data_IF_317919842516
#
_entry.id   IF_317919842516
#
_cell.length_a   1.000
_cell.length_b   1.000
_cell.length_c   1.000
_cell.angle_alpha   90.00
_cell.angle_beta   90.00
_cell.angle_gamma   90.00
#
_symmetry.space_group_name_H-M   'P 1'
#
loop_
_entity.id
_entity.type
_entity.pdbx_description
1 polymer ?
#
# COMPACT_ATOMS: atom_id res chain seq x y z
N UNK A 1 44.72 -15.56 -27.01
CA UNK A 1 44.33 -16.07 -25.49
C UNK A 1 43.30 -14.80 -25.37
N UNK A 2 42.38 -15.45 -24.05
CA UNK A 2 41.30 -15.01 -23.46
C UNK A 2 41.36 -13.74 -23.17
N UNK A 3 39.78 -12.81 -23.24
CA UNK A 3 39.27 -11.97 -22.78
C UNK A 3 37.78 -11.85 -22.70
N UNK A 4 37.27 -13.28 -22.85
CA UNK A 4 35.74 -13.16 -22.85
C UNK A 4 35.71 -12.73 -21.47
N UNK A 5 35.09 -11.79 -21.06
CA UNK A 5 34.90 -11.06 -19.80
C UNK A 5 33.33 -11.21 -19.77
N UNK A 6 32.69 -11.63 -19.25
CA UNK A 6 31.32 -12.37 -19.08
C UNK A 6 30.37 -11.00 -19.01
N UNK A 7 29.64 -11.19 -20.09
CA UNK A 7 28.30 -10.37 -20.41
C UNK A 7 27.40 -11.23 -19.04
N UNK A 8 27.01 -10.51 -18.25
CA UNK A 8 25.58 -11.06 -17.13
C UNK A 8 24.49 -11.98 -18.32
N UNK A 9 24.80 -13.19 -17.66
CA UNK A 9 23.57 -13.74 -18.43
C UNK A 9 22.70 -13.23 -18.36
N UNK A 10 21.84 -12.48 -19.18
CA UNK A 10 20.31 -12.01 -19.12
C UNK A 10 19.46 -12.42 -18.35
N UNK A 11 18.87 -12.09 -17.30
CA UNK A 11 18.48 -12.65 -16.43
C UNK A 11 16.71 -12.96 -17.22
N UNK A 12 16.50 -13.65 -17.55
CA UNK A 12 15.10 -13.86 -18.00
C UNK A 12 14.37 -13.89 -16.76
N UNK A 13 14.01 -12.02 -17.07
CA UNK A 13 13.05 -11.90 -15.53
C UNK A 13 11.48 -11.40 -16.39
N UNK A 14 10.70 -12.31 -16.08
CA UNK A 14 9.13 -12.43 -16.07
C UNK A 14 7.63 -12.08 -15.48
N UNK A 15 6.56 -11.74 -15.47
CA UNK A 15 5.50 -11.43 -14.28
C UNK A 15 4.31 -11.40 -15.37
N UNK A 16 3.02 -12.13 -14.76
CA UNK A 16 2.13 -12.29 -15.85
C UNK A 16 1.29 -11.69 -15.29
N UNK A 17 0.34 -10.38 -15.60
CA UNK A 17 -0.81 -9.81 -15.45
C UNK A 17 -2.13 -10.38 -15.99
N UNK A 18 -2.69 -9.79 -15.57
CA UNK A 18 -4.46 -10.18 -15.19
C UNK A 18 -5.08 -9.14 -15.46
N UNK A 19 -6.04 -9.31 -15.43
CA UNK A 19 -7.29 -8.30 -15.20
C UNK A 19 -7.87 -8.27 -14.32
N UNK A 20 -7.92 -6.34 -13.96
CA UNK A 20 -8.56 -5.91 -12.51
C UNK A 20 -9.63 -5.37 -12.96
N UNK A 21 -10.51 -5.22 -11.64
CA UNK A 21 -12.40 -4.76 -11.77
C UNK A 21 -12.02 -3.15 -11.90
N UNK A 22 -12.76 -2.70 -12.96
CA UNK A 22 -12.61 -1.34 -12.73
C UNK A 22 -13.82 -1.18 -11.98
N UNK A 23 -13.41 -0.06 -10.58
CA UNK A 23 -14.04 -0.12 -9.54
C UNK A 23 -13.66 1.35 -9.12
N UNK A 24 -14.64 2.23 -8.25
CA UNK A 24 -13.86 3.07 -7.79
C UNK A 24 -13.43 2.99 -6.33
N UNK A 25 -12.56 2.03 -6.72
CA UNK A 25 -11.56 1.70 -4.98
C UNK A 25 -10.21 2.01 -5.43
N UNK A 26 -9.50 2.52 -4.56
CA UNK A 26 -7.92 2.09 -4.28
C UNK A 26 -7.52 0.62 -4.62
N UNK A 27 -8.54 -0.37 -4.31
CA UNK A 27 -7.77 -1.68 -4.06
C UNK A 27 -6.80 -1.97 -4.99
N UNK A 28 -6.75 -1.52 -6.60
CA UNK A 28 -6.55 -2.19 -7.75
C UNK A 28 -4.80 -1.74 -8.12
N UNK A 29 -4.68 -0.22 -7.28
CA UNK A 29 -3.53 1.04 -7.27
C UNK A 29 -2.59 -0.17 -7.15
N UNK A 30 -2.01 -0.44 -6.31
CA UNK A 30 -0.86 -0.73 -5.73
C UNK A 30 -0.73 -2.44 -6.51
N UNK A 31 -1.10 -2.79 -7.22
CA UNK A 31 -1.32 -4.02 -7.64
C UNK A 31 -1.04 -3.65 -9.83
N UNK A 32 -1.23 -3.00 -9.98
CA UNK A 32 -1.07 -2.29 -11.19
C UNK A 32 0.51 -1.18 -11.48
N UNK A 33 0.54 -0.51 -10.49
CA UNK A 33 1.66 0.57 -10.10
C UNK A 33 2.78 -1.16 -10.02
N UNK A 34 2.73 -1.67 -9.59
CA UNK A 34 3.91 -3.01 -8.94
C UNK A 34 4.02 -3.30 -10.62
N UNK A 35 3.30 -3.74 -12.01
CA UNK A 35 3.18 -4.23 -12.89
C UNK A 35 3.89 -3.25 -13.84
N UNK A 36 3.55 -2.08 -13.91
CA UNK A 36 4.23 -0.63 -14.12
C UNK A 36 5.86 -0.96 -13.62
N UNK A 37 6.16 -0.90 -12.31
CA UNK A 37 7.45 -0.93 -12.12
C UNK A 37 8.07 -1.67 -12.41
N UNK A 38 7.37 -3.17 -12.94
CA UNK A 38 8.58 -4.44 -13.16
C UNK A 38 8.50 -4.32 -14.51
N UNK A 39 8.07 -4.01 -15.35
CA UNK A 39 7.85 -3.46 -16.68
C UNK A 39 9.56 -2.58 -17.09
N UNK A 40 9.15 -1.20 -15.91
CA UNK A 40 9.98 -0.35 -16.32
C UNK A 40 11.59 -0.92 -15.49
N UNK A 41 11.60 -1.73 -14.74
CA UNK A 41 12.84 -2.51 -14.33
C UNK A 41 13.53 -3.65 -15.11
N UNK A 42 12.96 -4.01 -16.22
CA UNK A 42 13.03 -4.70 -17.43
C UNK A 42 12.41 -6.57 -17.03
N UNK A 43 11.35 -6.34 -16.52
CA UNK A 43 10.59 -7.98 -16.50
C UNK A 43 9.62 -7.71 -17.63
N UNK A 44 9.51 -8.81 -18.25
CA UNK A 44 8.45 -8.63 -19.43
C UNK A 44 7.02 -9.40 -18.82
N UNK A 45 6.02 -8.81 -19.26
CA UNK A 45 4.74 -9.31 -19.45
C UNK A 45 4.32 -10.33 -20.04
N UNK A 46 4.25 -11.86 -19.76
CA UNK A 46 3.88 -12.84 -20.79
C UNK A 46 2.35 -12.79 -20.87
N UNK A 47 1.48 -12.32 -20.08
CA UNK A 47 0.44 -12.49 -20.12
C UNK A 47 -0.62 -11.59 -21.44
N UNK A 48 -1.39 -11.22 -21.05
CA UNK A 48 -1.79 -9.99 -21.53
C UNK A 48 -1.80 -8.51 -21.37
N UNK A 49 -2.16 -7.50 -21.72
CA UNK A 49 -2.11 -6.34 -21.23
C UNK A 49 -2.86 -5.78 -20.17
N UNK A 50 -2.43 -5.59 -19.17
CA UNK A 50 -3.05 -5.04 -18.14
C UNK A 50 -4.26 -4.11 -18.34
N UNK A 51 -5.35 -4.71 -18.11
CA UNK A 51 -6.86 -4.18 -18.37
C UNK A 51 -7.87 -3.82 -17.26
N UNK A 52 -8.69 -3.43 -17.42
CA UNK A 52 -9.62 -3.13 -16.60
C UNK A 52 -11.19 -3.10 -16.58
N UNK A 53 -12.03 -4.43 -16.55
CA UNK A 53 -12.90 -4.73 -17.16
C UNK A 53 -14.54 -4.35 -16.01
N UNK A 54 -15.37 -4.18 -15.92
CA UNK A 54 -16.61 -4.13 -14.80
C UNK A 54 -17.18 -5.32 -14.92
N UNK A 55 -17.60 -6.03 -16.02
CA UNK A 55 -18.48 -7.49 -15.81
C UNK A 55 -17.10 -8.14 -14.99
N UNK A 56 -17.35 -8.73 -13.80
CA UNK A 56 -16.17 -9.91 -13.41
C UNK A 56 -16.22 -11.30 -14.10
N UNK A 57 -17.13 -11.44 -14.10
CA UNK A 57 -17.54 -12.67 -15.16
C UNK A 57 -16.51 -12.80 -16.58
N UNK A 58 -16.37 -12.04 -17.55
CA UNK A 58 -15.88 -11.28 -18.49
C UNK A 58 -14.43 -11.39 -17.92
N UNK A 59 -13.77 -10.25 -16.91
CA UNK A 59 -12.70 -10.36 -16.58
C UNK A 59 -12.01 -11.70 -16.16
N UNK A 60 -12.76 -12.28 -15.86
CA UNK A 60 -12.44 -13.76 -14.87
C UNK A 60 -11.70 -14.49 -16.57
N UNK A 61 -12.82 -14.53 -17.60
CA UNK A 61 -12.42 -15.24 -18.79
C UNK A 61 -11.26 -14.94 -19.44
N UNK A 62 -11.04 -13.59 -19.61
CA UNK A 62 -9.84 -13.06 -19.95
C UNK A 62 -8.66 -12.92 -19.28
N UNK A 63 -8.85 -13.12 -18.30
CA UNK A 63 -7.61 -13.14 -17.21
C UNK A 63 -7.10 -14.70 -17.01
N UNK A 64 -8.18 -16.02 -17.23
CA UNK A 64 -7.70 -17.13 -17.53
C UNK A 64 -7.27 -17.20 -18.42
N UNK A 65 -7.54 -17.07 -20.17
CA UNK A 65 -6.58 -16.73 -20.80
C UNK A 65 -4.91 -16.27 -21.07
N UNK A 66 -5.25 -15.16 -20.46
CA UNK A 66 -4.21 -14.32 -20.38
C UNK A 66 -3.18 -15.31 -19.21
N UNK A 67 -3.43 -15.24 -18.67
CA UNK A 67 -2.97 -16.43 -17.67
C UNK A 67 -2.23 -17.50 -18.22
N UNK A 68 -2.99 -18.48 -19.09
CA UNK A 68 -2.66 -19.69 -19.48
C UNK A 68 -1.73 -19.49 -20.68
N UNK A 69 -1.97 -18.74 -21.35
CA UNK A 69 -0.62 -18.10 -22.57
C UNK A 69 0.39 -17.59 -21.63
N UNK A 70 0.33 -16.75 -20.62
CA UNK A 70 1.84 -16.43 -20.16
C UNK A 70 2.31 -17.70 -19.50
N UNK A 71 1.79 -18.38 -18.27
CA UNK A 71 2.56 -19.82 -17.89
C UNK A 71 2.58 -20.91 -19.28
N UNK A 72 2.58 -21.06 -20.49
CA UNK A 72 2.99 -21.68 -21.59
C UNK A 72 4.50 -21.09 -22.18
N UNK A 73 4.08 -19.79 -22.13
CA UNK A 73 4.85 -18.97 -22.60
C UNK A 73 6.49 -18.71 -22.05
N UNK A 74 5.91 -18.66 -20.63
CA UNK A 74 7.04 -18.88 -19.43
C UNK A 74 8.37 -19.87 -19.75
N UNK A 75 9.73 -19.20 -20.05
CA UNK A 75 10.83 -19.82 -19.99
C UNK A 75 11.03 -21.07 -18.86
N UNK A 76 12.09 -21.93 -19.41
CA UNK A 76 12.36 -22.79 -18.07
C UNK A 76 13.38 -21.91 -16.96
N UNK A 77 13.76 -22.00 -16.28
CA UNK A 77 14.84 -22.08 -15.20
C UNK A 77 14.83 -20.33 -15.25
N UNK A 78 13.60 -19.44 -15.74
CA UNK A 78 13.68 -18.04 -15.87
C UNK A 78 13.33 -17.66 -14.28
N UNK A 79 13.30 -16.16 -13.84
CA UNK A 79 12.70 -15.49 -12.74
C UNK A 79 11.35 -15.09 -12.80
N UNK A 80 10.59 -15.42 -12.13
CA UNK A 80 9.15 -15.11 -12.19
C UNK A 80 8.61 -14.29 -10.75
N UNK A 81 8.24 -12.87 -11.47
CA UNK A 81 7.55 -12.08 -10.08
C UNK A 81 6.19 -12.17 -9.98
N UNK A 82 5.63 -12.42 -8.65
CA UNK A 82 4.43 -13.00 -8.64
C UNK A 82 3.91 -12.25 -7.38
N UNK A 83 2.20 -11.68 -7.83
CA UNK A 83 1.96 -10.71 -6.45
C UNK A 83 1.02 -11.64 -6.20
N UNK A 84 1.17 -11.56 -4.36
CA UNK A 84 -0.28 -12.25 -3.85
C UNK A 84 -1.24 -11.27 -2.96
N UNK A 85 -2.09 -11.70 -2.96
CA UNK A 85 -2.73 -12.96 -2.96
C UNK A 85 -3.66 -12.28 -4.65
N UNK A 86 -3.58 -13.60 -5.36
CA UNK A 86 -3.71 -13.96 -6.60
C UNK A 86 -5.16 -14.90 -7.19
N UNK A 87 -6.14 -14.29 -6.17
CA UNK A 87 -7.24 -15.08 -6.16
C UNK A 87 -7.07 -16.75 -6.57
N UNK A 88 -7.81 -17.33 -7.61
CA UNK A 88 -7.92 -18.74 -7.92
C UNK A 88 -6.53 -19.12 -8.88
N UNK A 89 -6.19 -18.61 -9.25
CA UNK A 89 -5.32 -18.81 -10.60
C UNK A 89 -3.51 -18.74 -9.86
N UNK A 90 -3.58 -18.50 -8.43
CA UNK A 90 -2.44 -18.80 -7.72
C UNK A 90 -1.32 -20.00 -7.49
N UNK A 91 -2.77 -21.09 -7.70
CA UNK A 91 -1.45 -22.57 -7.60
C UNK A 91 -1.16 -22.91 -9.04
N UNK A 92 -2.31 -22.50 -9.89
CA UNK A 92 -1.77 -22.81 -10.98
C UNK A 92 -1.10 -22.59 -11.82
N UNK A 93 -0.38 -21.26 -11.40
CA UNK A 93 1.00 -20.17 -11.91
C UNK A 93 2.23 -20.94 -10.82
N UNK A 94 1.89 -21.08 -10.12
CA UNK A 94 3.29 -21.34 -9.20
C UNK A 94 3.24 -23.24 -9.23
N UNK A 95 2.44 -24.10 -9.65
CA UNK A 95 2.66 -25.62 -10.10
C UNK A 95 3.52 -25.54 -11.45
N UNK A 96 3.12 -24.51 -12.59
CA UNK A 96 4.15 -24.76 -13.94
C UNK A 96 5.19 -24.15 -13.76
N UNK A 97 5.13 -23.16 -12.72
CA UNK A 97 6.76 -22.14 -12.61
C UNK A 97 7.73 -23.33 -12.12
N UNK A 98 7.17 -23.94 -10.80
CA UNK A 98 8.03 -25.50 -10.27
C UNK A 98 8.25 -26.27 -11.22
N UNK A 99 7.26 -26.73 -12.27
CA UNK A 99 7.50 -27.42 -13.50
C UNK A 99 8.60 -27.07 -14.07
N UNK A 100 8.65 -25.42 -14.68
CA UNK A 100 9.60 -25.29 -15.23
C UNK A 100 10.88 -25.04 -14.67
N UNK A 101 10.84 -25.33 -13.54
CA UNK A 101 12.03 -25.03 -12.62
C UNK A 101 12.25 -23.22 -12.38
N UNK A 102 11.51 -22.78 -12.34
CA UNK A 102 11.65 -21.43 -12.24
C UNK A 102 11.50 -20.56 -11.01
N UNK A 103 12.83 -19.67 -10.44
CA UNK A 103 13.11 -18.59 -9.39
C UNK A 103 11.51 -17.99 -9.11
N UNK A 104 11.10 -17.75 -7.72
CA UNK A 104 9.69 -16.90 -7.59
C UNK A 104 10.24 -16.19 -6.80
N UNK A 105 9.77 -14.69 -7.16
CA UNK A 105 10.10 -13.45 -6.19
C UNK A 105 8.26 -13.08 -5.81
N UNK A 106 7.69 -13.21 -4.61
CA UNK A 106 6.68 -13.11 -4.26
C UNK A 106 6.47 -11.86 -3.55
N UNK A 107 5.67 -11.17 -4.39
CA UNK A 107 5.39 -9.61 -3.49
C UNK A 107 3.84 -9.73 -2.94
N UNK A 108 4.16 -9.80 -1.53
CA UNK A 108 3.24 -9.67 -0.94
C UNK A 108 2.50 -8.51 -0.97
N UNK A 109 0.72 -8.23 -0.91
CA UNK A 109 0.08 -6.54 -0.93
C UNK A 109 -0.77 -7.13 0.52
N UNK A 110 -0.88 -8.17 0.88
CA UNK A 110 -1.84 -8.54 1.99
C UNK A 110 -1.68 -9.57 1.90
N UNK A 111 -1.77 -10.15 3.51
CA UNK A 111 -1.88 -11.49 4.18
C UNK A 111 -3.44 -11.64 5.06
N UNK A 112 -4.07 -12.62 4.07
CA UNK A 112 -5.25 -12.70 5.33
C UNK A 112 -5.00 -13.42 6.47
N UNK A 113 -4.65 -14.10 6.67
CA UNK A 113 -4.57 -14.30 8.39
C UNK A 113 -4.26 -13.14 9.40
N UNK A 114 -3.94 -12.21 9.27
CA UNK A 114 -3.35 -11.11 9.62
C UNK A 114 -4.33 -9.95 9.86
N UNK A 115 -5.04 -10.04 8.55
CA UNK A 115 -6.66 -9.28 8.21
C UNK A 115 -7.67 -9.96 9.03
N UNK A 116 -7.30 -11.72 9.56
CA UNK A 116 -8.49 -11.93 9.72
C UNK A 116 -9.81 -12.39 9.36
N UNK A 117 -9.04 -12.76 7.86
CA UNK A 117 -9.80 -13.12 6.72
C UNK A 117 -9.80 -14.43 6.62
N UNK A 118 -8.48 -15.27 7.32
CA UNK A 118 -8.24 -16.23 7.04
C UNK A 118 -8.34 -17.02 8.43
N UNK A 119 -8.26 -18.05 8.96
CA UNK A 119 -8.30 -19.18 10.19
C UNK A 119 -6.91 -19.92 10.50
N UNK A 120 -6.84 -20.13 8.75
CA UNK A 120 -5.99 -21.62 8.59
C UNK A 120 -4.56 -20.89 8.26
N UNK A 121 -3.37 -20.59 9.41
CA UNK A 121 -2.34 -20.10 8.99
C UNK A 121 -1.37 -20.74 8.28
N UNK A 122 -1.39 -22.13 8.91
CA UNK A 122 -0.38 -23.37 7.83
C UNK A 122 -0.55 -23.36 6.54
N UNK A 123 -1.98 -22.97 6.13
CA UNK A 123 -2.46 -23.03 4.53
C UNK A 123 -2.23 -22.02 4.19
N UNK A 124 -2.02 -21.02 4.20
CA UNK A 124 -1.01 -19.76 3.80
C UNK A 124 -0.13 -19.78 4.18
N UNK A 125 0.48 -19.91 5.24
CA UNK A 125 2.30 -20.12 5.03
C UNK A 125 2.79 -21.22 4.03
N UNK A 126 2.11 -22.63 3.54
CA UNK A 126 2.07 -23.42 2.56
C UNK A 126 1.99 -22.57 1.63
N UNK A 127 1.50 -21.63 1.29
CA UNK A 127 1.29 -21.07 -0.46
C UNK A 127 2.85 -20.02 -0.59
N UNK A 128 3.02 -19.08 0.63
CA UNK A 128 4.52 -18.59 0.44
C UNK A 128 5.53 -19.97 0.33
N UNK A 129 5.34 -20.84 0.76
CA UNK A 129 6.70 -21.80 0.86
C UNK A 129 7.23 -22.31 -0.96
N UNK A 130 6.23 -21.89 -1.84
CA UNK A 130 7.35 -21.77 -2.82
C UNK A 130 8.04 -20.85 -3.56
N UNK A 131 8.37 -19.79 -2.74
CA UNK A 131 8.82 -18.58 -3.09
C UNK A 131 10.32 -18.78 -2.91
N UNK A 132 11.84 -18.31 -3.75
CA UNK A 132 12.65 -18.53 -3.10
C UNK A 132 12.90 -16.99 -2.50
N UNK A 133 12.36 -15.82 -2.80
CA UNK A 133 11.96 -14.47 -2.14
C UNK A 133 11.20 -14.27 -2.16
N UNK A 134 10.84 -13.13 -0.80
CA UNK A 134 9.29 -12.85 -0.36
C UNK A 134 9.61 -11.33 -0.23
N UNK A 135 9.01 -10.25 -1.16
CA UNK A 135 8.95 -9.14 -0.67
C UNK A 135 7.83 -9.09 0.09
N UNK A 136 8.00 -8.54 1.08
CA UNK A 136 7.03 -7.92 2.68
C UNK A 136 6.76 -6.34 2.94
N UNK A 137 6.01 -6.35 3.57
CA UNK A 137 5.82 -4.69 3.89
C UNK A 137 6.63 -4.31 4.38
N UNK A 138 7.33 -4.92 5.69
CA UNK A 138 7.86 -4.10 6.56
C UNK A 138 8.79 -5.00 7.38
N UNK A 139 9.94 -4.52 8.05
CA UNK A 139 10.60 -5.34 9.44
C UNK A 139 9.54 -6.31 10.39
N UNK A 140 8.37 -5.68 10.45
CA UNK A 140 7.25 -6.36 11.65
C UNK A 140 6.61 -7.19 11.05
N UNK A 141 6.25 -7.34 9.55
CA UNK A 141 5.61 -8.40 8.84
C UNK A 141 7.11 -8.97 8.49
N UNK A 142 7.91 -9.18 8.23
CA UNK A 142 9.23 -9.53 8.36
C UNK A 142 9.22 -10.75 9.35
N UNK A 143 9.61 -10.03 10.63
CA UNK A 143 10.09 -10.65 11.96
C UNK A 143 8.68 -11.82 12.11
N UNK A 144 7.30 -11.75 11.77
CA UNK A 144 6.50 -11.96 11.61
C UNK A 144 6.09 -13.51 10.55
N UNK A 145 7.00 -13.39 9.64
CA UNK A 145 6.97 -14.37 8.83
C UNK A 145 8.31 -15.35 9.18
N UNK A 146 9.40 -14.84 10.03
CA UNK A 146 10.16 -15.23 10.40
C UNK A 146 9.73 -16.25 11.67
N UNK A 147 8.99 -15.97 12.34
CA UNK A 147 8.36 -16.43 13.31
C UNK A 147 7.37 -17.68 13.10
N UNK A 148 6.79 -18.04 11.64
CA UNK A 148 6.29 -18.92 11.30
C UNK A 148 6.90 -19.67 10.35
N UNK A 149 8.00 -19.31 10.68
CA UNK A 149 8.89 -20.73 9.75
C UNK A 149 9.05 -20.44 8.42
N UNK A 150 8.73 -19.11 7.48
CA UNK A 150 9.30 -19.00 6.66
C UNK A 150 10.71 -19.23 5.96
N UNK A 151 10.97 -19.71 4.79
CA UNK A 151 12.25 -20.23 4.67
C UNK A 151 12.44 -19.48 3.68
N UNK A 152 11.84 -18.38 2.77
CA UNK A 152 12.16 -18.01 1.59
C UNK A 152 13.00 -16.48 2.12
N UNK A 153 14.23 -15.97 1.56
CA UNK A 153 14.87 -14.55 1.78
C UNK A 153 13.28 -13.49 1.58
N UNK A 154 13.67 -13.29 2.97
CA UNK A 154 12.73 -11.73 3.07
C UNK A 154 13.24 -10.57 3.20
N UNK A 155 12.39 -9.82 2.03
CA UNK A 155 12.97 -8.18 1.55
C UNK A 155 12.19 -7.35 1.81
N UNK A 156 11.52 -6.49 3.21
CA UNK A 156 10.78 -5.22 3.75
C UNK A 156 11.14 -4.17 1.93
N UNK A 157 9.83 -3.97 1.82
CA UNK A 157 9.32 -3.26 0.83
C UNK A 157 9.46 -1.73 1.55
N UNK A 158 9.13 -1.44 2.63
CA UNK A 158 9.46 -0.15 3.67
C UNK A 158 7.93 0.89 3.41
N UNK A 159 7.50 1.02 1.89
CA UNK A 159 6.19 1.80 1.27
C UNK A 159 6.33 1.51 0.21
N UNK A 160 5.05 1.41 -0.04
CA UNK A 160 4.11 1.43 -1.73
C UNK A 160 4.81 2.34 -2.17
N UNK A 161 4.47 2.23 -3.48
CA UNK A 161 4.97 3.47 -4.73
C UNK A 161 3.43 3.54 -5.23
N UNK A 162 3.57 4.65 -5.12
CA UNK A 162 2.33 5.64 -6.13
C UNK A 162 2.45 6.49 -7.26
N UNK A 163 2.37 5.56 -8.49
CA UNK A 163 3.06 6.11 -9.73
C UNK A 163 1.92 7.35 -9.73
N UNK A 164 2.26 8.13 -10.41
CA UNK A 164 1.54 9.15 -10.75
C UNK A 164 2.28 10.04 -12.22
N UNK A 165 1.78 9.92 -13.44
CA UNK A 165 2.80 10.43 -14.57
C UNK A 165 2.21 11.74 -14.92
N UNK A 166 1.30 12.61 -13.97
CA UNK A 166 1.04 13.65 -14.46
C UNK A 166 0.91 14.75 -13.23
N UNK A 167 1.63 13.94 -11.79
CA UNK A 167 1.41 14.95 -10.87
C UNK A 167 2.13 16.27 -11.12
N UNK A 168 1.12 16.95 -10.09
CA UNK A 168 1.16 18.51 -9.69
C UNK A 168 1.80 18.62 -9.16
N UNK A 169 2.33 18.82 -8.02
CA UNK A 169 2.46 19.33 -6.57
C UNK A 169 2.18 20.57 -6.25
N UNK A 170 1.41 20.86 -5.30
CA UNK A 170 0.89 21.79 -4.78
C UNK A 170 1.33 21.07 -2.80
N UNK A 171 2.10 22.48 -2.54
CA UNK A 171 2.51 22.36 -1.40
C UNK A 171 1.54 22.34 -0.35
N UNK A 172 0.94 21.87 0.74
CA UNK A 172 0.01 22.14 1.60
C UNK A 172 -0.01 23.34 2.07
N UNK A 173 -1.09 24.31 2.28
CA UNK A 173 -0.80 24.93 3.51
C UNK A 173 -1.34 24.20 4.25
N UNK A 174 -0.19 26.10 5.23
CA UNK A 174 -0.57 25.61 6.84
C UNK A 174 -2.11 25.95 7.23
N UNK A 175 -2.68 25.50 8.13
CA UNK A 175 -3.61 26.44 9.03
C UNK A 175 -3.96 27.17 8.98
N UNK A 176 -5.24 27.28 8.47
CA UNK A 176 -6.09 29.09 8.42
C UNK A 176 -6.61 29.53 9.60
N UNK A 177 -6.07 30.17 10.83
CA UNK A 177 -6.18 30.69 11.69
C UNK A 177 -6.26 29.53 12.76
N UNK A 178 -5.01 28.57 12.71
CA UNK A 178 -4.23 27.28 13.71
C UNK A 178 -5.36 26.70 13.55
N UNK A 179 -6.70 26.73 12.46
CA UNK A 179 -7.45 24.75 12.22
C UNK A 179 -7.06 24.36 10.97
N UNK A 180 -6.63 23.18 11.78
CA UNK A 180 -6.06 21.95 10.30
C UNK A 180 -6.61 21.30 9.70
N UNK A 181 -6.69 20.77 8.59
CA UNK A 181 -7.64 20.24 7.85
C UNK A 181 -6.89 18.57 7.64
N UNK A 182 -7.52 17.98 8.27
CA UNK A 182 -6.99 16.51 8.84
C UNK A 182 -7.71 15.60 7.44
N UNK A 183 -6.90 15.31 6.69
CA UNK A 183 -7.75 14.33 5.24
C UNK A 183 -7.61 12.38 6.08
N UNK A 184 -8.87 12.19 5.85
CA UNK A 184 -9.13 10.62 6.14
C UNK A 184 -9.84 9.98 4.63
N UNK A 185 -8.30 9.03 4.02
CA UNK A 185 -8.81 8.78 2.54
C UNK A 185 -9.03 7.06 3.05
N UNK A 186 -10.40 6.71 2.64
CA UNK A 186 -10.98 4.95 2.42
C UNK A 186 -12.03 4.83 2.45
N UNK A 187 -12.65 3.53 2.84
CA UNK A 187 -14.02 3.30 3.27
C UNK A 187 -14.18 3.96 4.76
N UNK A 188 -14.96 4.28 4.77
CA UNK A 188 -15.41 4.91 5.79
C UNK A 188 -16.74 3.94 6.77
N UNK A 189 -17.04 2.91 6.15
CA UNK A 189 -18.03 2.29 7.02
C UNK A 189 -17.76 1.49 8.43
N UNK A 190 -18.88 1.29 9.36
CA UNK A 190 -18.44 1.11 10.64
C UNK A 190 -17.26 -0.36 10.95
N UNK A 191 -17.30 -1.18 9.71
CA UNK A 191 -16.70 -2.30 9.59
C UNK A 191 -14.76 -1.66 9.70
N UNK A 192 -14.47 -0.62 8.98
CA UNK A 192 -13.16 -0.33 8.79
C UNK A 192 -12.79 0.97 9.85
N UNK A 193 -13.80 1.75 9.77
CA UNK A 193 -13.56 3.14 10.22
C UNK A 193 -14.39 3.61 11.19
N UNK A 194 -15.02 2.68 11.97
CA UNK A 194 -15.83 3.13 13.23
C UNK A 194 -15.66 4.40 13.84
N UNK A 195 -14.43 4.71 14.14
CA UNK A 195 -13.75 5.82 14.90
C UNK A 195 -14.50 6.65 14.25
N UNK A 196 -14.79 6.82 12.84
CA UNK A 196 -14.98 8.47 13.20
C UNK A 196 -16.26 8.81 13.34
N UNK A 197 -16.95 7.84 13.46
CA UNK A 197 -18.69 8.18 14.47
C UNK A 197 -18.50 8.20 15.80
N UNK A 198 -17.52 7.58 16.70
CA UNK A 198 -17.30 8.85 17.98
C UNK A 198 -15.70 10.10 17.99
N UNK A 199 -15.57 10.35 16.66
CA UNK A 199 -14.52 11.89 17.04
C UNK A 199 -15.50 12.95 17.18
N UNK A 200 -17.03 12.98 17.19
CA UNK A 200 -17.54 14.10 17.56
C UNK A 200 -17.74 13.98 19.35
N UNK A 201 -17.24 13.12 19.74
CA UNK A 201 -17.21 13.09 21.36
C UNK A 201 -15.79 13.94 21.92
N UNK A 202 -14.45 14.05 20.60
CA UNK A 202 -13.82 14.77 21.25
C UNK A 202 -13.50 16.32 20.94
N UNK A 203 -13.36 17.01 22.21
CA UNK A 203 -13.68 18.49 21.99
C UNK A 203 -12.71 19.13 21.53
N UNK A 204 -12.43 19.26 20.58
CA UNK A 204 -11.61 19.52 19.43
C UNK A 204 -12.02 20.91 18.75
N UNK A 205 -10.85 21.79 19.20
CA UNK A 205 -10.67 23.05 18.64
C UNK A 205 -9.45 23.45 17.18
N UNK A 206 -8.65 22.88 17.11
CA UNK A 206 -7.35 22.63 15.96
C UNK A 206 -7.80 22.08 15.09
N UNK A 207 -8.59 20.92 14.76
CA UNK A 207 -9.17 20.36 13.56
C UNK A 207 -10.41 20.37 13.33
N UNK A 208 -10.47 20.09 11.65
CA UNK A 208 -11.02 19.57 11.07
C UNK A 208 -11.09 18.01 10.18
N UNK A 209 -11.70 16.94 10.30
CA UNK A 209 -11.69 15.49 9.86
C UNK A 209 -12.29 15.68 8.23
N UNK A 210 -11.50 15.48 6.99
CA UNK A 210 -11.84 15.99 6.07
C UNK A 210 -12.65 14.60 5.29
N UNK A 211 -13.35 13.54 4.84
CA UNK A 211 -13.33 12.33 4.51
C UNK A 211 -13.81 12.13 3.24
N UNK A 212 -12.61 11.24 2.51
CA UNK A 212 -12.77 11.02 1.18
C UNK A 212 -13.12 9.39 1.03
N UNK A 213 -14.09 9.39 0.36
CA UNK A 213 -14.80 7.30 -0.24
C UNK A 213 -15.77 6.93 0.37
N UNK A 214 -16.18 5.75 0.27
CA UNK A 214 -17.22 5.30 0.09
C UNK A 214 -17.77 4.86 1.48
N UNK A 215 -19.10 5.09 1.97
CA UNK A 215 -19.79 4.13 3.28
C UNK A 215 -19.55 5.00 4.59
N UNK A 216 -19.57 6.68 4.20
CA UNK A 216 -19.96 7.24 5.35
C UNK A 216 -21.64 7.50 5.06
N UNK A 217 -21.95 7.70 7.02
CA UNK A 217 -23.25 6.93 7.38
C UNK A 217 -23.84 8.88 7.92
N UNK A 218 -23.75 9.42 7.27
CA UNK A 218 -24.35 11.22 7.49
C UNK A 218 -24.83 11.26 8.89
N UNK A 219 -25.94 10.50 8.90
CA UNK A 219 -26.87 10.10 9.98
C UNK A 219 -26.40 10.02 11.23
N UNK A 220 -25.24 9.05 11.60
CA UNK A 220 -24.39 8.62 12.32
C UNK A 220 -23.43 9.78 13.01
N UNK A 221 -23.55 11.30 12.65
CA UNK A 221 -22.92 12.36 13.03
C UNK A 221 -23.93 13.42 13.54
N UNK A 222 -23.19 13.62 14.30
CA UNK A 222 -23.64 15.13 14.70
C UNK A 222 -24.03 16.43 13.81
N UNK A 223 -25.04 16.51 13.50
CA UNK A 223 -25.19 17.43 12.46
C UNK A 223 -25.08 18.95 12.61
N UNK A 224 -25.01 19.34 14.01
CA UNK A 224 -24.88 20.96 14.17
C UNK A 224 -23.43 20.74 15.20
N UNK A 225 -22.91 20.03 15.51
CA UNK A 225 -21.53 20.45 15.98
C UNK A 225 -20.92 19.50 15.63
N UNK A 226 -20.32 18.74 14.34
CA UNK A 226 -19.68 17.91 13.94
C UNK A 226 -18.48 18.48 13.52
N UNK A 227 -16.94 17.62 13.50
CA UNK A 227 -15.83 18.02 13.14
C UNK A 227 -15.41 17.76 11.65
N UNK A 228 -16.21 16.96 11.24
CA UNK A 228 -16.14 16.35 10.21
C UNK A 228 -16.87 16.61 9.03
N UNK A 229 -16.57 16.88 7.68
CA UNK A 229 -16.68 17.15 6.63
C UNK A 229 -16.80 15.97 5.18
N UNK A 230 -17.43 15.59 4.79
CA UNK A 230 -17.92 14.98 3.75
C UNK A 230 -17.41 15.46 2.72
N UNK A 231 -16.16 15.50 1.71
CA UNK A 231 -15.85 15.51 0.34
C UNK A 231 -16.08 14.89 -0.72
N UNK A 232 -16.78 13.89 -0.56
CA UNK A 232 -16.63 12.56 -1.84
C UNK A 232 -15.98 11.38 -1.82
N UNK A 233 -16.69 10.84 -3.02
CA UNK A 233 -15.78 9.65 -3.37
C UNK A 233 -15.15 9.83 -4.83
N UNK A 234 -13.86 9.81 -4.97
CA UNK A 234 -12.96 9.74 -5.92
C UNK A 234 -12.63 8.48 -6.97
N UNK A 235 -12.04 8.40 -7.63
CA UNK A 235 -11.27 6.88 -8.71
C UNK A 235 -9.93 7.77 -7.86
N UNK A 236 -8.98 5.95 -7.67
CA UNK A 236 -7.67 6.34 -7.30
C UNK A 236 -6.96 6.98 -8.38
N UNK A 237 -7.05 7.11 -9.37
CA UNK A 237 -6.26 8.08 -10.62
C UNK A 237 -6.40 9.53 -10.10
N UNK A 238 -7.34 10.16 -9.80
CA UNK A 238 -8.38 11.14 -9.52
C UNK A 238 -8.33 11.66 -8.20
N UNK A 239 -8.37 11.18 -7.00
CA UNK A 239 -8.40 11.34 -5.61
C UNK A 239 -7.22 12.32 -4.90
N UNK A 240 -6.37 12.07 -5.94
CA UNK A 240 -4.52 12.78 -5.43
C UNK A 240 -5.11 14.52 -5.92
N UNK A 241 -6.22 14.43 -6.82
CA UNK A 241 -5.81 15.51 -7.65
C UNK A 241 -7.36 16.60 -6.20
N UNK A 242 -7.92 15.42 -5.46
CA UNK A 242 -9.07 16.36 -5.16
C UNK A 242 -8.63 16.60 -3.87
N UNK A 243 -8.23 15.80 -3.05
CA UNK A 243 -7.76 15.58 -1.73
C UNK A 243 -6.33 17.26 -1.45
N UNK A 244 -7.13 17.88 -0.63
CA UNK A 244 -6.34 19.09 0.15
C UNK A 244 -6.70 19.17 1.74
N UNK A 245 -5.55 19.67 2.34
CA UNK A 245 -6.03 19.63 3.88
C UNK A 245 -3.90 19.75 3.92
N UNK A 246 -4.00 19.51 5.50
CA UNK A 246 -2.58 20.07 6.06
C UNK A 246 -2.48 18.46 6.55
N UNK A 247 -3.08 17.72 6.89
CA UNK A 247 -2.57 16.34 7.37
C UNK A 247 -3.26 15.02 6.87
N UNK A 248 -2.59 14.10 6.57
CA UNK A 248 -3.21 12.66 6.30
C UNK A 248 -3.21 11.54 7.28
N UNK A 249 -4.40 11.28 7.77
CA UNK A 249 -4.56 10.74 8.82
C UNK A 249 -4.27 9.13 8.01
N UNK A 250 -3.52 8.48 9.13
CA UNK A 250 -3.26 6.92 8.92
C UNK A 250 -3.69 5.91 10.36
N UNK A 251 -5.08 5.99 10.40
CA UNK A 251 -6.12 5.44 11.24
C UNK A 251 -6.74 4.40 10.67
N UNK A 252 -6.98 3.13 11.64
CA UNK A 252 -8.00 2.32 11.40
C UNK A 252 -8.75 2.12 12.59
N UNK A 253 -10.05 0.67 12.78
CA UNK A 253 -10.54 0.43 13.52
C UNK A 253 -11.59 1.09 14.51
N UNK A 254 -11.82 1.25 15.45
CA UNK A 254 -13.26 1.07 16.28
C UNK A 254 -13.17 1.93 17.24
N UNK A 255 -11.92 2.22 17.62
CA UNK A 255 -11.74 3.11 19.02
C UNK A 255 -10.94 4.48 18.86
N UNK A 256 -11.33 5.50 19.29
CA UNK A 256 -10.36 6.80 19.27
C UNK A 256 -9.13 6.47 20.04
N UNK A 257 -9.00 5.90 21.07
CA UNK A 257 -7.71 5.86 21.88
C UNK A 257 -6.66 4.86 21.27
N UNK A 258 -6.96 4.05 20.25
CA UNK A 258 -6.05 3.13 19.60
C UNK A 258 -6.81 2.83 18.31
N UNK A 259 -5.35 1.87 17.55
CA UNK A 259 -6.09 1.45 16.42
C UNK A 259 -6.93 0.18 16.58
N UNK A 260 -7.73 -0.17 17.46
CA UNK A 260 -8.38 -1.70 17.33
C UNK A 260 -9.48 -2.30 16.53
N UNK A 261 -9.25 -3.21 17.03
CA UNK A 261 -10.08 -4.50 15.98
C UNK A 261 -9.41 -4.86 15.01
N UNK A 262 -9.69 -6.13 13.53
CA UNK A 262 -8.71 -6.56 13.17
C UNK A 262 -8.27 -5.86 12.05
N UNK A 263 -8.92 -4.41 11.37
CA UNK A 263 -8.73 -3.30 10.28
C UNK A 263 -7.60 -2.80 11.42
N UNK A 264 -7.60 -2.43 12.43
CA UNK A 264 -6.70 -1.70 13.33
C UNK A 264 -5.64 -2.18 13.18
N UNK A 265 -5.44 -3.12 14.12
CA UNK A 265 -4.56 -4.44 14.85
C UNK A 265 -3.31 -4.34 13.23
N UNK A 266 -4.31 -4.74 12.15
CA UNK A 266 -3.40 -4.78 10.74
C UNK A 266 -2.11 -4.05 10.69
N UNK A 267 -2.83 -2.99 11.30
CA UNK A 267 -1.57 -2.01 11.11
C UNK A 267 -0.40 -2.23 11.71
N UNK A 268 -0.25 -2.86 12.51
CA UNK A 268 0.84 -3.50 13.05
C UNK A 268 2.21 -4.04 11.86
N UNK A 269 1.59 -4.36 10.78
CA UNK A 269 2.13 -5.52 10.10
C UNK A 269 2.48 -4.92 8.87
N UNK A 270 1.67 -4.19 8.77
CA UNK A 270 1.19 -3.81 6.60
C UNK A 270 2.12 -2.09 6.70
N UNK A 271 1.69 -1.99 5.22
CA UNK A 271 2.26 -0.58 4.80
C UNK A 271 0.73 -0.53 4.13
N UNK A 272 0.22 0.49 5.32
CA UNK A 272 -0.86 1.27 4.36
C UNK A 272 -1.17 2.11 3.11
N UNK A 273 -1.74 1.62 2.13
CA UNK A 273 -1.62 2.84 0.45
C UNK A 273 -2.03 4.18 0.80
N UNK A 274 -2.68 3.73 1.72
CA UNK A 274 -2.76 5.61 1.93
C UNK A 274 -2.02 6.36 2.77
N UNK A 275 -0.98 5.91 3.31
CA UNK A 275 0.21 6.89 3.54
C UNK A 275 0.94 7.39 2.44
N UNK A 276 1.24 6.41 1.09
CA UNK A 276 1.45 6.71 -0.13
C UNK A 276 1.02 7.96 -0.96
N UNK A 277 -0.06 7.74 -0.80
CA UNK A 277 -1.65 8.58 -0.99
C UNK A 277 -1.56 9.94 -0.93
N UNK A 278 -1.06 9.68 0.83
CA UNK A 278 -1.13 11.36 1.68
C UNK A 278 -0.07 11.97 1.20
N UNK A 279 1.43 11.50 0.92
CA UNK A 279 2.63 11.52 0.43
C UNK A 279 2.68 12.47 -0.61
N UNK A 280 1.97 11.49 -1.86
CA UNK A 280 1.94 11.98 -3.13
C UNK A 280 1.25 13.30 -3.32
N UNK A 281 -0.02 13.43 -2.21
CA UNK A 281 -0.63 14.78 -2.21
C UNK A 281 0.09 15.84 -1.34
N UNK A 282 1.33 15.65 -1.01
CA UNK A 282 2.13 16.12 -0.46
C UNK A 282 1.96 16.65 1.32
N UNK A 283 1.00 15.94 1.73
CA UNK A 283 0.71 15.90 3.33
C UNK A 283 1.65 14.86 4.44
N UNK A 284 1.92 15.71 4.94
CA UNK A 284 2.96 15.25 6.54
C UNK A 284 1.14 14.31 7.25
N UNK A 285 2.11 13.07 7.61
CA UNK A 285 1.11 12.02 8.33
C UNK A 285 0.99 12.88 10.04
N UNK A 286 -0.22 12.07 9.80
CA UNK A 286 -0.42 11.71 11.68
C UNK A 286 -1.21 10.46 11.43
N UNK A 287 -0.31 9.76 12.43
CA UNK A 287 -0.03 8.01 12.71
C UNK A 287 -0.26 7.57 13.89
N UNK A 288 -0.80 5.92 14.08
CA UNK A 288 -0.97 5.27 15.51
C UNK A 288 0.44 5.31 15.52
N UNK A 289 1.42 5.36 16.66
CA UNK A 289 2.19 5.34 17.36
C UNK A 289 2.87 3.75 16.95
N UNK A 290 2.25 2.65 17.09
CA UNK A 290 2.35 1.29 17.37
C UNK A 290 2.37 0.82 15.76
N UNK A 291 1.92 1.39 15.10
CA UNK A 291 1.83 1.08 13.25
C UNK A 291 3.33 0.71 12.89
N UNK A 292 3.27 -0.60 12.44
CA UNK A 292 4.93 -0.92 11.95
C UNK A 292 5.47 0.33 10.95
N UNK A 293 4.79 1.15 10.24
CA UNK A 293 5.36 2.02 9.69
C UNK A 293 5.68 3.35 10.00
N UNK A 294 4.96 3.51 11.23
CA UNK A 294 5.39 4.69 12.54
C UNK A 294 6.72 4.60 12.58
N UNK A 295 7.52 4.20 12.81
CA UNK A 295 9.20 3.64 12.58
C UNK A 295 9.86 4.94 11.23
N UNK A 296 9.05 4.56 10.31
CA UNK A 296 10.02 5.25 8.43
C UNK A 296 9.46 6.41 8.74
N UNK A 297 7.87 7.05 9.52
CA UNK A 297 7.48 8.31 9.46
C UNK A 297 8.50 9.10 10.03
N UNK A 298 8.51 8.43 11.49
CA UNK A 298 9.34 9.17 12.42
C UNK A 298 11.17 9.36 11.98
N UNK A 299 11.47 8.34 11.77
CA UNK A 299 12.98 8.04 10.97
C UNK A 299 13.38 9.28 9.97
N UNK A 300 12.24 9.54 8.92
CA UNK A 300 12.22 10.61 7.86
C UNK A 300 11.61 12.01 8.29
N UNK A 301 10.72 11.68 9.33
CA UNK A 301 10.14 13.32 10.27
C UNK A 301 9.00 14.15 9.14
N UNK A 302 8.19 12.80 8.66
CA UNK A 302 7.05 13.02 7.99
C UNK A 302 5.98 13.28 8.44
N UNK A 303 6.08 13.81 9.91
CA UNK A 303 4.45 13.39 10.19
C UNK A 303 4.50 13.50 11.84
N UNK A 304 3.42 12.97 12.29
CA UNK A 304 3.51 13.27 13.97
C UNK A 304 2.82 11.42 14.16
N UNK A 305 3.11 10.66 15.33
CA UNK A 305 3.16 9.85 15.43
C UNK A 305 2.01 9.90 16.93
N UNK A 306 0.95 9.81 17.37
CA UNK A 306 0.01 9.54 17.95
C UNK A 306 -0.36 8.34 18.67
N UNK A 307 -0.61 7.92 20.22
CA UNK A 307 -1.02 6.57 20.46
C UNK A 307 -2.18 6.78 20.77
N UNK A 308 -3.36 8.44 20.97
CA UNK A 308 -4.57 8.59 20.95
C UNK A 308 -4.90 9.61 19.66
N UNK A 309 -6.21 9.33 19.26
CA UNK A 309 -6.53 10.91 18.67
C UNK A 309 -7.21 11.73 19.94
N UNK A 310 -7.10 11.52 20.81
CA UNK A 310 -7.16 12.42 22.28
C UNK A 310 -6.49 13.54 22.20
N UNK A 311 -4.44 12.97 22.12
CA UNK A 311 -3.90 13.87 21.97
C UNK A 311 -3.64 15.22 21.03
N UNK A 312 -4.22 14.56 20.01
CA UNK A 312 -4.25 15.46 18.42
C UNK A 312 -4.45 16.56 18.64
N UNK A 313 -5.40 17.28 19.17
CA UNK A 313 -5.68 18.66 19.66
C UNK A 313 -4.32 19.65 19.75
N UNK A 314 -3.91 19.01 21.34
CA UNK A 314 -2.84 19.15 21.74
C UNK A 314 -1.21 19.13 21.36
N UNK A 315 -1.20 18.65 20.42
CA UNK A 315 -0.40 18.60 19.75
C UNK A 315 -0.04 19.44 18.38
N UNK A 316 -1.62 19.44 17.53
CA UNK A 316 -1.51 20.59 16.73
C UNK A 316 -1.61 22.00 17.21
N UNK A 317 -1.78 21.84 18.52
CA UNK A 317 -1.69 23.65 18.97
C UNK A 317 -0.13 23.77 19.27
N UNK A 318 0.39 22.95 19.75
CA UNK A 318 1.56 23.29 19.86
C UNK A 318 2.92 23.06 18.69
N UNK A 319 2.20 23.15 17.61
CA UNK A 319 3.29 22.96 16.17
C UNK A 319 3.77 23.99 15.89
N UNK A 320 4.79 24.05 15.80
CA UNK A 320 5.24 25.54 15.53
C UNK A 320 5.38 25.35 13.27
N UNK A 321 4.81 26.50 12.88
CA UNK A 321 5.05 26.74 11.78
C UNK A 321 6.81 26.06 11.15
N UNK A 322 7.55 26.60 11.87
CA UNK A 322 9.05 25.83 11.31
C UNK A 322 8.93 24.87 11.43
N UNK A 323 8.29 23.59 12.16
CA UNK A 323 7.88 22.07 12.14
C UNK A 323 7.25 21.65 11.51
N UNK A 324 6.42 22.44 10.96
CA UNK A 324 5.35 21.64 9.87
C UNK A 324 6.13 21.98 8.64
N UNK A 325 6.35 23.41 8.10
CA UNK A 325 7.18 23.10 6.52
C UNK A 325 8.33 22.76 6.97
N UNK A 326 9.05 22.00 7.64
CA UNK A 326 10.23 21.05 7.45
C UNK A 326 9.55 19.64 7.39
N UNK A 327 8.37 19.39 7.61
CA UNK A 327 7.95 18.02 7.36
C UNK A 327 7.36 18.18 5.85
N UNK A 328 6.68 19.30 5.62
CA UNK A 328 6.70 19.17 4.09
C UNK A 328 7.51 19.20 3.40
N UNK A 329 8.76 19.91 3.78
CA UNK A 329 9.56 19.67 2.57
C UNK A 329 10.63 18.04 2.82
N UNK A 330 10.24 17.56 3.63
CA UNK A 330 10.49 15.90 4.22
C UNK A 330 10.14 15.24 2.99
N UNK A 331 8.91 15.21 3.17
CA UNK A 331 7.44 14.88 1.94
C UNK A 331 8.07 14.96 0.96
N UNK A 332 7.89 16.46 0.41
CA UNK A 332 8.31 16.31 -1.08
C UNK A 332 9.80 15.51 -1.59
N UNK A 333 10.46 15.59 -0.78
CA UNK A 333 11.83 14.58 -0.68
C UNK A 333 11.56 12.92 -1.37
N UNK A 334 10.36 12.53 -0.34
CA UNK A 334 10.09 11.04 -0.31
C UNK A 334 9.09 10.60 -1.24
N UNK A 335 8.52 12.02 -1.57
CA UNK A 335 7.45 11.69 -2.75
C UNK A 335 8.28 11.53 -4.04
N UNK A 336 9.06 11.87 -4.61
CA UNK A 336 9.62 12.03 -5.71
C UNK A 336 10.42 10.31 -5.83
N UNK A 337 10.45 9.55 -4.52
CA UNK A 337 10.42 8.11 -4.53
C UNK A 337 9.55 7.45 -4.82
N UNK A 338 8.37 7.77 -4.34
CA UNK A 338 6.83 7.11 -4.34
C UNK A 338 6.67 6.79 -5.88
N UNK A 339 6.26 8.59 -6.48
CA UNK A 339 6.28 8.49 -7.85
C UNK A 339 6.92 7.64 -8.73
N UNK A 340 8.17 8.04 -8.39
CA UNK A 340 9.08 7.40 -9.36
C UNK A 340 9.22 5.52 -9.50
N UNK A 341 8.23 5.16 -8.36
CA UNK A 341 8.53 3.70 -8.22
C UNK A 341 9.73 3.26 -7.31
N UNK A 342 10.35 3.75 -6.65
CA UNK A 342 11.70 3.45 -6.20
C UNK A 342 11.41 2.30 -4.81
N UNK A 343 10.57 2.62 -4.32
CA UNK A 343 10.41 1.59 -3.13
C UNK A 343 10.23 0.08 -3.86
N UNK A 344 9.57 -0.25 -4.62
CA UNK A 344 9.68 -1.41 -5.32
C UNK A 344 10.96 -2.35 -6.09
N UNK A 345 11.52 -0.63 -7.23
CA UNK A 345 12.50 -1.09 -7.95
C UNK A 345 13.99 -1.58 -6.80
N UNK A 346 14.07 -0.83 -5.64
CA UNK A 346 14.89 -1.15 -4.34
C UNK A 346 14.85 -2.46 -3.73
N UNK A 347 13.66 -3.13 -3.46
CA UNK A 347 13.38 -4.17 -2.86
C UNK A 347 13.66 -5.04 -4.19
N UNK A 348 13.28 -5.16 -5.56
CA UNK A 348 13.21 -5.95 -6.41
C UNK A 348 14.75 -5.93 -6.68
N UNK A 349 15.46 -5.18 -6.63
CA UNK A 349 16.82 -4.89 -7.08
C UNK A 349 17.79 -5.90 -5.84
N UNK A 350 17.42 -5.87 -4.87
CA UNK A 350 17.97 -6.42 -3.71
C UNK A 350 17.57 -8.20 -3.73
N UNK A 351 16.16 -8.58 -4.16
CA UNK A 351 15.79 -10.13 -4.15
C UNK A 351 16.45 -10.90 -5.57
N UNK A 352 16.37 -9.84 -6.56
CA UNK A 352 17.25 -10.27 -7.49
C UNK A 352 18.65 -11.06 -7.11
N UNK A 353 19.27 -9.81 -6.38
CA UNK A 353 20.76 -10.27 -5.88
C UNK A 353 20.52 -11.46 -4.79
N UNK A 354 19.62 -12.05 -4.25
CA UNK A 354 19.29 -13.07 -3.63
C UNK A 354 19.28 -14.37 -4.43
N UNK A 355 19.07 -14.16 -5.56
CA UNK A 355 18.56 -15.21 -6.36
C UNK A 355 19.88 -15.34 -7.51
N UNK A 356 20.42 -14.43 -7.36
CA UNK A 356 22.19 -14.48 -8.19
C UNK A 356 22.94 -15.46 -7.37
#
# INVERSE_FOLDING_TARGET
MQSSKNQPVMANLFYISRNYKATNSAASKPKTDCERILDKIGFKNLGFKQTTYASSALGAIISFFGITKGVIRLPRNSTLAIQYPLSKYYKYITTIAGIKKCKIVLIIHDVKYLMGKNKDIAREMKKFSCADVIIVHNDNMKKWFEQQGATAKLIPLYMFDYLDDNSSYTAPELSNNGLFDVVFAGGLGMAKSAFIYKLDALKNNSFHLKLYGSGFIKNDVDPANTIISFEGMFSPDDVAKHIRGSFGLVWNGNSIDECAGHFGQYLLYNNPHKTSLYLLCGLPIIIWDKAAIAAFIKERQLGICISSLEELDGKLKNLSNKDYQQMVKNVAEVREQIISGGFLTAAMKKALQELS
#
